data_IF_322424447966
#
_entry.id   IF_322424447966
#
_cell.length_a   1.000
_cell.length_b   1.000
_cell.length_c   1.000
_cell.angle_alpha   90.00
_cell.angle_beta   90.00
_cell.angle_gamma   90.00
#
_symmetry.space_group_name_H-M   'P 1'
#
loop_
_entity.id
_entity.type
_entity.pdbx_description
1 polymer ?
#
# COMPACT_ATOMS: atom_id res chain seq x y z
N UNK A 1 1.76 -15.75 16.38
CA UNK A 1 2.30 -15.35 14.87
C UNK A 1 2.07 -13.73 14.79
N UNK A 2 3.14 -12.87 14.52
CA UNK A 2 2.92 -11.43 14.41
C UNK A 2 2.73 -11.71 12.51
N UNK A 3 1.58 -11.36 12.46
CA UNK A 3 0.75 -10.85 11.19
C UNK A 3 2.01 -9.56 10.12
N UNK A 4 3.54 -10.05 9.43
CA UNK A 4 3.98 -8.63 9.62
C UNK A 4 3.12 -7.90 8.03
N UNK A 5 2.29 -7.81 8.58
CA UNK A 5 1.94 -7.04 7.66
C UNK A 5 2.37 -5.29 6.96
N UNK A 6 2.69 -5.31 5.99
CA UNK A 6 3.61 -4.19 5.11
C UNK A 6 2.81 -2.86 5.22
N UNK A 7 1.36 -3.02 5.28
CA UNK A 7 0.60 -1.66 5.90
C UNK A 7 -0.64 -2.02 6.82
N UNK A 8 -0.36 -0.96 7.62
CA UNK A 8 -1.52 -0.94 9.32
C UNK A 8 -2.22 0.50 8.62
N UNK A 9 -3.30 0.05 9.28
CA UNK A 9 -4.46 1.52 9.06
C UNK A 9 -5.95 0.95 9.18
N UNK A 10 -6.71 1.52 9.65
CA UNK A 10 -8.71 1.89 9.37
C UNK A 10 -9.09 2.23 8.49
N UNK A 11 -10.22 1.39 8.29
CA UNK A 11 -11.71 1.83 7.17
C UNK A 11 -12.24 2.70 7.67
N UNK A 12 -12.17 3.62 7.15
CA UNK A 12 -13.86 4.78 7.37
C UNK A 12 -14.28 4.49 6.45
N UNK A 13 -15.61 5.31 6.44
CA UNK A 13 -16.81 4.80 5.53
C UNK A 13 -16.62 5.06 4.42
N UNK A 14 -15.86 5.89 3.26
CA UNK A 14 -15.08 6.11 2.10
C UNK A 14 -13.62 5.63 1.84
N UNK A 15 -13.12 5.63 2.77
CA UNK A 15 -11.51 5.82 2.87
C UNK A 15 -10.79 4.34 3.60
N UNK A 16 -9.27 4.12 3.01
CA UNK A 16 -8.55 3.58 4.01
C UNK A 16 -7.74 4.23 4.54
N UNK A 17 -7.39 5.12 5.87
CA UNK A 17 -6.62 5.82 7.05
C UNK A 17 -5.72 4.93 7.34
N UNK A 18 -4.04 5.18 6.31
CA UNK A 18 -3.06 4.32 7.10
C UNK A 18 -2.59 4.89 7.52
N UNK A 19 -2.09 3.82 8.48
CA UNK A 19 -2.01 4.90 10.10
C UNK A 19 0.24 4.40 10.46
N UNK A 20 0.30 3.02 9.33
CA UNK A 20 1.55 2.50 9.10
C UNK A 20 1.90 1.66 7.98
N UNK A 21 3.42 2.10 7.31
CA UNK A 21 4.16 1.44 6.57
C UNK A 21 5.46 0.73 6.28
N UNK A 22 5.35 -0.47 6.52
CA UNK A 22 6.75 -1.33 7.39
C UNK A 22 6.58 -1.09 8.78
N UNK A 23 7.88 -0.31 8.47
CA UNK A 23 8.26 0.46 10.42
C UNK A 23 7.71 2.08 10.43
N UNK A 24 7.25 2.53 9.68
CA UNK A 24 7.48 3.76 9.74
C UNK A 24 5.98 4.01 9.79
N UNK A 25 5.43 5.09 10.74
CA UNK A 25 4.71 5.63 10.87
C UNK A 25 3.99 6.56 10.21
N UNK A 26 2.83 6.82 9.16
CA UNK A 26 2.24 7.59 8.37
C UNK A 26 0.95 8.00 8.99
N UNK A 27 0.69 9.23 8.20
CA UNK A 27 -0.93 9.29 8.69
C UNK A 27 -1.34 9.99 7.10
N UNK A 28 -2.22 9.27 6.43
CA UNK A 28 -2.52 9.40 5.06
C UNK A 28 -3.83 8.87 4.53
N UNK A 29 -4.71 9.83 4.48
CA UNK A 29 -6.01 9.48 3.73
C UNK A 29 -6.21 8.84 2.41
N UNK A 30 -6.50 7.24 2.12
CA UNK A 30 -6.16 6.96 0.86
C UNK A 30 -7.96 6.96 0.71
N UNK A 31 -8.57 7.65 -0.29
CA UNK A 31 -9.84 7.70 -0.74
C UNK A 31 -10.33 6.00 -1.53
N UNK A 32 -11.31 5.78 -1.77
CA UNK A 32 -11.75 4.65 -2.79
C UNK A 32 -10.78 4.53 -3.99
N UNK A 33 -11.53 6.05 -4.49
CA UNK A 33 -11.02 6.04 -5.97
C UNK A 33 -8.86 6.04 -5.96
N UNK A 34 -8.65 6.65 -5.45
CA UNK A 34 -7.26 6.20 -4.93
C UNK A 34 -6.28 5.46 -5.05
N UNK A 35 -7.27 4.28 -3.81
CA UNK A 35 -7.04 3.16 -3.64
C UNK A 35 -6.84 2.15 -4.82
N UNK A 36 -8.08 2.45 -5.96
CA UNK A 36 -8.31 1.85 -6.93
C UNK A 36 -6.66 1.99 -8.01
N UNK A 37 -6.43 3.45 -8.19
CA UNK A 37 -5.40 3.71 -9.02
C UNK A 37 -4.10 2.96 -8.26
N UNK A 38 -4.11 3.12 -6.83
CA UNK A 38 -2.50 2.26 -6.41
C UNK A 38 -2.66 0.88 -6.74
N UNK A 39 -3.61 0.57 -6.39
CA UNK A 39 -3.84 -1.06 -7.21
C UNK A 39 -3.03 -1.27 -8.11
N UNK A 40 -3.89 -0.45 -9.45
CA UNK A 40 -3.62 -0.76 -10.62
C UNK A 40 -2.20 -0.36 -11.21
N UNK A 41 -2.04 0.76 -10.72
CA UNK A 41 -0.69 1.11 -10.98
C UNK A 41 0.14 0.15 -10.35
N UNK A 42 0.27 -0.53 -8.89
CA UNK A 42 1.29 -1.68 -8.50
C UNK A 42 1.25 -2.86 -9.23
N UNK A 43 0.09 -3.18 -9.84
CA UNK A 43 -0.32 -4.14 -10.77
C UNK A 43 0.50 -4.31 -11.63
N UNK A 44 0.64 -3.16 -12.39
CA UNK A 44 1.55 -3.13 -13.95
C UNK A 44 3.09 -2.51 -13.70
N UNK A 45 3.37 -2.05 -12.20
CA UNK A 45 4.53 -2.70 -11.82
C UNK A 45 5.21 -4.21 -11.28
N UNK A 46 4.36 -4.72 -10.78
CA UNK A 46 4.62 -6.02 -10.72
C UNK A 46 4.74 -6.68 -11.94
N UNK A 47 4.21 -6.53 -13.24
CA UNK A 47 4.11 -7.41 -14.05
C UNK A 47 5.30 -6.90 -15.04
N UNK A 48 5.93 -5.38 -14.88
CA UNK A 48 7.14 -5.04 -15.26
C UNK A 48 8.37 -5.95 -15.15
N UNK A 49 8.41 -6.58 -13.95
CA UNK A 49 9.51 -7.79 -13.87
C UNK A 49 10.55 -6.80 -13.10
N UNK A 50 10.55 -5.38 -12.77
CA UNK A 50 11.40 -4.65 -11.97
C UNK A 50 11.77 -4.85 -10.75
N UNK A 51 12.46 -5.26 -10.31
CA UNK A 51 13.32 -5.93 -8.88
C UNK A 51 13.52 -5.02 -7.42
N UNK A 52 13.33 -3.77 -8.09
CA UNK A 52 13.85 -2.64 -7.12
C UNK A 52 12.78 -1.27 -7.28
N UNK A 53 11.78 -1.17 -6.29
CA UNK A 53 11.27 -0.20 -6.23
C UNK A 53 11.00 1.20 -4.90
N UNK A 54 10.63 1.97 -5.17
CA UNK A 54 11.17 3.21 -3.94
C UNK A 54 9.56 3.67 -4.07
N UNK A 55 9.11 3.77 -3.17
CA UNK A 55 7.31 4.48 -2.12
C UNK A 55 8.03 5.57 -1.44
N UNK A 56 7.62 6.61 -1.71
CA UNK A 56 7.84 7.87 -0.87
C UNK A 56 5.83 8.17 -0.42
N UNK A 57 6.25 8.22 0.49
CA UNK A 57 4.64 8.65 1.09
C UNK A 57 4.47 10.16 2.16
N UNK A 58 4.10 11.01 1.29
CA UNK A 58 3.87 12.29 1.57
C UNK A 58 5.20 12.82 1.48
N UNK A 59 5.72 14.00 2.51
CA UNK A 59 6.89 13.86 2.69
C UNK A 59 8.24 13.47 3.22
N UNK A 60 7.71 12.05 3.11
CA UNK A 60 8.58 11.22 4.25
C UNK A 60 9.80 10.62 3.51
N UNK A 61 11.25 10.28 3.80
CA UNK A 61 12.42 9.45 2.93
C UNK A 61 11.48 8.39 2.11
N UNK A 62 11.96 8.61 0.93
CA UNK A 62 11.50 7.19 0.09
C UNK A 62 12.49 5.96 0.25
N UNK A 63 11.17 4.92 0.61
CA UNK A 63 11.25 3.57 1.14
C UNK A 63 11.73 2.81 -0.10
N UNK A 64 12.83 1.54 -0.06
CA UNK A 64 13.29 0.63 -1.03
C UNK A 64 12.43 -0.35 -0.62
N UNK A 65 11.35 -0.96 -1.41
CA UNK A 65 10.83 -2.39 -1.30
C UNK A 65 11.30 -3.20 -2.46
N UNK A 66 11.20 -4.20 -2.60
CA UNK A 66 11.62 -5.28 -3.06
C UNK A 66 10.46 -5.97 -3.86
N UNK A 67 10.43 -6.57 -5.05
CA UNK A 67 9.42 -7.24 -5.28
C UNK A 67 8.45 -7.70 -4.60
N UNK A 68 9.03 -8.47 -3.72
CA UNK A 68 8.04 -9.53 -3.24
C UNK A 68 6.74 -8.82 -2.16
N UNK A 69 7.59 -7.48 -0.98
CA UNK A 69 6.91 -6.89 -0.77
C UNK A 69 5.96 -5.99 -1.65
N UNK A 70 6.57 -5.50 -3.18
CA UNK A 70 5.31 -5.06 -3.79
C UNK A 70 3.98 -5.90 -3.78
N UNK A 71 4.56 -7.40 -4.43
CA UNK A 71 3.05 -8.27 -4.36
C UNK A 71 2.29 -8.02 -3.38
N UNK A 72 2.82 -8.09 -1.93
CA UNK A 72 2.09 -7.87 -0.39
C UNK A 72 1.78 -6.92 -0.63
N UNK A 73 2.09 -5.99 -0.80
CA UNK A 73 2.05 -4.45 -0.58
C UNK A 73 0.35 -4.79 -1.82
N UNK A 74 0.28 -4.81 -2.88
CA UNK A 74 -0.33 -4.83 -3.93
C UNK A 74 -1.99 -5.46 -3.10
N UNK A 75 -1.24 -7.27 -2.49
CA UNK A 75 -2.32 -7.92 -1.71
C UNK A 75 -3.17 -7.18 -1.00
N UNK A 76 -2.66 -6.94 -0.20
CA UNK A 76 -3.15 -6.24 1.35
C UNK A 76 -4.00 -4.95 0.83
N UNK A 77 -3.54 -4.19 -0.50
CA UNK A 77 -4.74 -3.12 -0.95
C UNK A 77 -5.59 -3.50 -1.70
N UNK A 78 -5.58 -4.77 -2.14
CA UNK A 78 -6.86 -5.25 -2.97
C UNK A 78 -8.09 -5.24 -1.73
N UNK A 79 -7.48 -5.95 -0.98
CA UNK A 79 -8.17 -6.88 0.17
C UNK A 79 -9.04 -5.53 1.05
N UNK A 80 -8.02 -4.13 0.94
CA UNK A 80 -8.61 -3.01 1.87
C UNK A 80 -9.79 -2.68 0.88
N UNK A 81 -9.66 -2.36 -0.50
CA UNK A 81 -10.26 -2.08 -1.67
C UNK A 81 -11.54 -3.12 -1.56
N UNK A 82 -11.45 -4.26 -1.39
CA UNK A 82 -12.87 -5.22 -1.36
C UNK A 82 -13.86 -5.24 0.20
N UNK A 83 -13.02 -4.46 1.20
CA UNK A 83 -13.48 -4.23 2.48
C UNK A 83 -14.46 -3.26 2.28
N UNK A 84 -14.38 -2.10 1.51
CA UNK A 84 -14.52 -0.44 1.00
C UNK A 84 -15.75 -0.89 -0.39
N UNK A 85 -15.81 -2.19 -0.48
CA UNK A 85 -16.61 -1.88 -2.27
C UNK A 85 -17.95 -2.32 -1.68
#
# INVERSE_FOLDING_TARGET
MEVNSLISGDIEENAFVLTQFKHMKTQSVISRERLEALCDYLMKKVESGEQEHFITLNDQMPVRINHSEMEELLQELIDIRGKLS
#
